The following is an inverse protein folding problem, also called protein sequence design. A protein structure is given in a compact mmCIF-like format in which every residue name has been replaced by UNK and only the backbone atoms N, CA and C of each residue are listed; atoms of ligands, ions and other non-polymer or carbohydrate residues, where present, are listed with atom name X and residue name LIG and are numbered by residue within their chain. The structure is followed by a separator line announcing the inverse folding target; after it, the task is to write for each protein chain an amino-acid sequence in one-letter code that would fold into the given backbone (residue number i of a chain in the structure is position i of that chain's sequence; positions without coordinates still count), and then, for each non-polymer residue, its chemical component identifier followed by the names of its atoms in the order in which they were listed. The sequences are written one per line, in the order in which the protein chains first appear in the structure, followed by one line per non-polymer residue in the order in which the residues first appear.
data_IF_112125450320
#
_entry.id   IF_112125450320
#
_cell.length_a   1.000
_cell.length_b   1.000
_cell.length_c   1.000
_cell.angle_alpha   90.00
_cell.angle_beta   90.00
_cell.angle_gamma   90.00
#
_symmetry.space_group_name_H-M   'P 1'
#
loop_
_entity.id
_entity.type
_entity.pdbx_description
1 polymer ?
#
# COMPACT_ATOMS: atom_id res chain seq x y z
N UNK A 1 16.39 4.93 -18.42
CA UNK A 1 15.35 3.75 -18.41
C UNK A 1 14.56 4.28 -17.67
N UNK A 2 13.35 4.62 -17.23
CA UNK A 2 12.77 4.80 -16.17
C UNK A 2 11.70 3.94 -15.49
N UNK A 3 12.53 2.51 -15.48
CA UNK A 3 12.19 0.98 -14.36
C UNK A 3 13.06 1.54 -12.85
N UNK A 4 14.28 1.83 -13.30
CA UNK A 4 15.00 1.94 -11.80
C UNK A 4 14.40 2.69 -10.77
N UNK A 5 13.65 3.86 -11.06
CA UNK A 5 13.15 4.97 -10.41
C UNK A 5 11.72 3.55 -9.40
N UNK A 6 11.37 3.35 -10.01
CA UNK A 6 10.41 2.21 -9.79
C UNK A 6 10.41 1.71 -8.37
N UNK A 7 11.57 1.03 -8.25
CA UNK A 7 11.64 0.14 -7.04
C UNK A 7 12.56 0.69 -6.28
N UNK A 8 13.34 2.30 -6.02
CA UNK A 8 13.65 2.56 -4.63
C UNK A 8 13.24 2.42 -3.98
N UNK A 9 12.70 1.85 -2.57
CA UNK A 9 12.74 1.49 -1.70
C UNK A 9 11.11 1.83 -1.00
N UNK A 10 10.22 2.08 -1.52
CA UNK A 10 8.67 1.75 -1.37
C UNK A 10 8.30 3.32 -1.32
N UNK A 11 7.07 3.76 -0.56
CA UNK A 11 6.97 4.83 -1.13
C UNK A 11 7.43 5.94 0.20
N UNK A 12 8.44 5.45 0.93
CA UNK A 12 9.10 5.94 2.16
C UNK A 12 9.67 7.13 2.22
N UNK A 13 8.75 8.02 3.03
CA UNK A 13 9.57 9.71 2.96
C UNK A 13 10.94 9.99 3.74
N UNK A 14 11.26 10.14 3.52
CA UNK A 14 12.56 10.25 4.30
C UNK A 14 12.35 11.23 5.06
N UNK A 15 11.65 11.68 6.25
CA UNK A 15 11.47 13.02 7.51
C UNK A 15 12.03 12.69 9.01
N UNK A 16 12.69 13.79 9.59
CA UNK A 16 12.77 13.55 10.90
C UNK A 16 11.66 14.26 11.78
N UNK A 17 10.29 13.08 11.86
CA UNK A 17 9.05 13.50 12.72
C UNK A 17 9.14 12.16 13.83
N UNK A 18 8.63 12.86 14.88
CA UNK A 18 8.21 11.80 16.37
C UNK A 18 7.59 10.77 15.62
N UNK A 19 6.75 10.49 14.46
CA UNK A 19 6.18 9.22 14.05
C UNK A 19 6.94 8.62 13.40
N UNK A 20 8.11 8.98 12.81
CA UNK A 20 9.62 7.93 11.86
C UNK A 20 10.18 7.48 13.01
N UNK A 21 10.08 8.19 14.53
CA UNK A 21 11.09 7.45 15.69
C UNK A 21 9.96 6.65 16.17
N UNK A 22 8.48 6.50 16.14
CA UNK A 22 8.04 5.86 16.64
C UNK A 22 8.05 4.20 16.48
N UNK A 23 8.03 2.99 17.00
CA UNK A 23 7.84 1.90 17.28
C UNK A 23 6.96 1.30 16.14
N UNK A 24 7.30 0.44 14.92
CA UNK A 24 6.44 0.54 13.75
C UNK A 24 5.42 -0.60 14.24
N UNK A 25 5.25 -1.32 15.70
CA UNK A 25 3.84 -1.94 16.55
C UNK A 25 2.93 -1.06 16.62
N UNK A 26 3.55 0.28 17.16
CA UNK A 26 2.50 0.98 17.75
C UNK A 26 1.79 1.47 16.63
N UNK A 27 2.43 2.12 15.63
CA UNK A 27 1.89 2.67 14.15
C UNK A 27 0.89 1.67 13.44
N UNK A 28 1.24 0.31 13.76
CA UNK A 28 0.21 -0.71 12.93
C UNK A 28 -0.74 -0.75 13.64
N UNK A 29 -0.66 -0.83 15.06
CA UNK A 29 -2.17 -0.73 15.98
C UNK A 29 -2.86 0.72 16.04
N UNK A 30 -1.74 1.69 16.02
CA UNK A 30 -2.23 2.95 15.51
C UNK A 30 -3.35 3.46 14.41
N UNK A 31 -2.99 2.71 13.64
CA UNK A 31 -3.58 2.79 11.88
C UNK A 31 -4.70 1.74 12.03
N UNK A 32 -4.66 -0.07 12.34
CA UNK A 32 -5.69 -0.14 12.26
C UNK A 32 -6.46 0.31 13.42
N UNK A 33 -6.73 0.62 14.78
CA UNK A 33 -7.28 1.04 15.38
C UNK A 33 -7.92 2.20 14.89
N UNK A 34 -7.37 2.90 13.95
CA UNK A 34 -7.95 4.16 13.14
C UNK A 34 -8.57 3.97 12.00
N UNK A 35 -8.82 2.82 11.34
CA UNK A 35 -9.27 2.06 10.55
C UNK A 35 -10.70 1.52 11.26
N UNK A 36 -10.48 1.04 11.90
CA UNK A 36 -11.42 0.47 13.13
C UNK A 36 -12.51 1.42 13.46
N UNK A 37 -11.74 2.42 14.14
CA UNK A 37 -13.10 3.40 14.64
C UNK A 37 -13.39 4.53 13.15
N UNK A 38 -13.11 4.07 12.25
CA UNK A 38 -14.19 4.86 10.58
C UNK A 38 -14.94 4.15 10.52
N UNK A 39 -15.59 2.57 10.98
CA UNK A 39 -16.60 1.66 10.71
C UNK A 39 -17.47 1.98 11.37
N UNK A 40 -16.94 2.64 12.88
CA UNK A 40 -18.22 2.56 13.84
C UNK A 40 -18.77 3.47 13.43
N UNK A 41 -19.40 4.55 14.15
CA UNK A 41 -20.98 4.80 14.31
C UNK A 41 -20.69 6.34 13.01
N UNK A 42 -21.79 6.17 12.97
CA UNK A 42 -22.85 7.13 11.72
C UNK A 42 -23.24 8.91 12.61
N UNK A 43 -22.27 9.16 13.64
CA UNK A 43 -22.65 10.07 14.44
C UNK A 43 -21.08 11.35 13.48
N UNK A 44 -21.92 12.52 13.37
CA UNK A 44 -21.12 13.74 12.88
C UNK A 44 -19.76 13.74 14.12
N UNK A 45 -20.18 13.61 15.54
CA UNK A 45 -18.86 13.53 16.53
C UNK A 45 -17.94 13.06 16.28
N UNK A 46 -18.35 11.20 15.96
CA UNK A 46 -17.14 10.38 15.32
C UNK A 46 -16.25 10.84 14.17
N UNK A 47 -16.88 11.33 13.12
CA UNK A 47 -16.19 11.97 12.15
C UNK A 47 -15.70 13.42 11.93
N UNK A 48 -15.98 14.29 13.27
CA UNK A 48 -14.92 15.35 13.97
C UNK A 48 -13.98 14.63 15.02
N UNK A 49 -14.18 13.39 15.67
CA UNK A 49 -13.07 12.70 16.45
C UNK A 49 -11.83 12.49 15.12
N UNK A 50 -12.44 11.77 14.24
CA UNK A 50 -11.42 11.09 13.35
C UNK A 50 -10.64 12.27 12.70
N UNK A 51 -11.34 13.25 12.01
CA UNK A 51 -10.72 14.41 11.59
C UNK A 51 -9.30 15.16 12.47
N UNK A 52 -9.68 15.50 13.55
CA UNK A 52 -8.84 15.98 14.29
C UNK A 52 -7.84 14.92 14.82
N UNK A 53 -8.12 13.44 15.01
CA UNK A 53 -6.86 12.71 15.19
C UNK A 53 -5.94 12.56 13.90
N UNK A 54 -6.74 12.34 12.74
CA UNK A 54 -5.93 12.55 11.62
C UNK A 54 -5.32 13.77 10.90
N UNK A 55 -5.82 15.10 11.26
CA UNK A 55 -5.27 16.34 11.34
C UNK A 55 -4.05 15.89 11.85
N UNK A 56 -4.15 15.73 13.30
CA UNK A 56 -2.44 15.95 14.01
C UNK A 56 -1.90 14.54 13.61
N UNK A 57 -2.38 13.49 13.00
CA UNK A 57 -1.35 12.74 12.89
C UNK A 57 -0.53 13.13 11.58
N UNK A 58 -1.59 13.81 10.88
CA UNK A 58 -0.62 14.35 9.63
C UNK A 58 0.33 15.74 9.58
N UNK A 59 0.12 16.33 11.28
CA UNK A 59 1.02 17.09 11.76
C UNK A 59 2.64 16.74 11.94
N UNK A 60 1.99 15.47 12.37
CA UNK A 60 3.36 14.81 13.51
C UNK A 60 4.09 14.32 11.97
N UNK A 61 3.77 13.87 11.48
CA UNK A 61 4.56 13.02 10.37
C UNK A 61 5.37 13.98 9.21
N UNK A 62 4.84 15.24 9.64
CA UNK A 62 6.18 16.22 8.57
C UNK A 62 6.01 15.88 7.54
N UNK A 63 5.13 14.96 6.61
CA UNK A 63 4.98 14.43 4.70
C UNK A 63 3.82 15.39 4.17
N UNK A 64 4.87 15.76 3.25
CA UNK A 64 4.04 17.10 2.41
C UNK A 64 2.31 16.19 2.15
N UNK A 65 1.82 16.85 2.55
CA UNK A 65 0.32 16.42 2.33
C UNK A 65 -0.26 16.29 0.37
N UNK A 66 0.50 17.13 -0.21
CA UNK A 66 0.31 16.70 -1.81
C UNK A 66 0.67 15.57 -2.31
N UNK A 67 1.61 14.83 -1.60
CA UNK A 67 2.22 13.20 -1.43
C UNK A 67 0.95 12.51 -1.08
N UNK A 68 0.19 12.92 -0.03
CA UNK A 68 -1.07 11.85 0.74
C UNK A 68 -2.40 12.20 -0.64
N UNK A 69 -2.71 12.78 -1.07
CA UNK A 69 -3.77 13.15 -1.96
C UNK A 69 -3.25 13.21 -3.08
N UNK A 70 -2.19 12.77 -3.27
CA UNK A 70 -1.52 11.33 -4.67
C UNK A 70 -2.40 9.75 -4.80
N UNK A 71 -2.12 9.77 -3.63
CA UNK A 71 -2.80 8.51 -3.02
C UNK A 71 -4.31 8.65 -3.56
N UNK A 72 -5.06 9.23 -3.48
CA UNK A 72 -6.52 9.83 -3.36
C UNK A 72 -6.93 9.43 -4.77
N UNK A 73 -5.80 10.66 -5.74
CA UNK A 73 -6.18 10.52 -6.75
C UNK A 73 -6.21 9.42 -7.87
N UNK A 74 -6.49 8.09 -8.03
CA UNK A 74 -6.35 7.02 -8.50
C UNK A 74 -7.91 6.17 -8.36
N UNK A 75 -8.10 6.46 -7.05
CA UNK A 75 -9.32 6.25 -6.46
C UNK A 75 -10.60 7.23 -6.46
N UNK A 76 -10.03 8.28 -7.05
CA UNK A 76 -11.24 9.18 -7.56
C UNK A 76 -12.41 8.92 -8.02
N UNK A 77 -12.21 8.19 -9.22
CA UNK A 77 -13.67 7.57 -9.54
C UNK A 77 -14.07 6.80 -9.00
N UNK A 78 -13.35 5.61 -8.49
CA UNK A 78 -14.21 4.93 -7.59
C UNK A 78 -14.97 5.67 -6.26
N UNK A 79 -14.34 6.52 -6.07
CA UNK A 79 -15.01 7.26 -4.90
C UNK A 79 -16.20 8.14 -5.42
N UNK A 80 -16.41 7.95 -6.33
CA UNK A 80 -17.45 9.53 -7.29
C UNK A 80 -18.60 8.61 -7.65
N UNK A 81 -17.95 7.11 -8.21
CA UNK A 81 -19.36 6.49 -8.61
C UNK A 81 -19.67 5.59 -7.11
N UNK A 82 -19.22 4.98 -5.93
CA UNK A 82 -19.83 4.57 -5.20
C UNK A 82 -20.42 5.92 -4.51
N UNK A 83 -20.65 6.86 -4.59
CA UNK A 83 -21.22 8.50 -3.85
C UNK A 83 -22.31 8.68 -5.00
N UNK A 84 -22.44 8.25 -5.83
CA UNK A 84 -23.93 8.36 -7.35
C UNK A 84 -24.18 7.38 -6.36
N UNK A 85 -23.88 5.64 -6.45
CA UNK A 85 -24.63 4.80 -6.31
C UNK A 85 -25.68 4.97 -5.01
N UNK A 86 -24.63 5.27 -3.84
CA UNK A 86 -25.37 5.64 -2.51
C UNK A 86 -26.39 6.35 -2.92
N UNK A 87 -26.20 7.81 -3.59
CA UNK A 87 -27.17 8.39 -3.40
C UNK A 87 -28.57 8.53 -3.87
N UNK A 88 -28.28 7.48 -5.49
CA UNK A 88 -29.57 6.96 -5.93
C UNK A 88 -30.17 5.58 -5.17
N UNK A 89 -29.53 4.49 -4.62
CA UNK A 89 -30.15 3.45 -4.28
C UNK A 89 -30.50 3.51 -2.46
N UNK A 90 -30.23 4.67 -2.07
CA UNK A 90 -31.14 4.90 -0.73
C UNK A 90 -32.30 5.58 -0.59
N UNK A 91 -33.17 4.99 0.10
CA UNK A 91 -34.38 5.36 0.01
C UNK A 91 -34.99 6.47 1.50
N UNK A 92 -35.75 7.61 1.31
CA UNK A 92 -36.03 7.99 2.25
C UNK A 92 -36.60 9.53 1.73
N UNK A 93 -36.37 10.46 2.31
CA UNK A 93 -37.27 11.63 1.59
C UNK A 93 -36.81 12.23 0.47
N UNK A 94 -37.61 12.12 -0.38
CA UNK A 94 -37.03 12.74 -1.75
C UNK A 94 -37.12 13.99 -2.23
N UNK A 95 -35.64 14.58 -2.22
CA UNK A 95 -35.04 16.00 -2.74
C UNK A 95 -35.86 16.46 -3.83
N UNK A 96 -35.52 15.47 -4.72
CA UNK A 96 -35.40 15.51 -6.04
C UNK A 96 -35.56 14.24 -6.96
N UNK A 97 -37.08 14.57 -8.11
CA UNK A 97 -37.14 13.76 -8.37
C UNK A 97 -36.98 13.63 -9.92
N UNK A 98 -35.89 13.02 -10.45
CA UNK A 98 -35.62 12.84 -12.45
C UNK A 98 -36.29 11.56 -12.81
N UNK A 99 -37.48 11.72 -13.11
CA UNK A 99 -38.18 10.23 -13.56
C UNK A 99 -37.84 9.27 -12.42
N UNK A 100 -37.05 8.43 -13.22
CA UNK A 100 -37.23 6.79 -12.31
C UNK A 100 -36.07 6.61 -11.37
N UNK A 101 -34.84 7.81 -11.49
CA UNK A 101 -33.67 8.21 -10.27
C UNK A 101 -34.84 9.21 -9.57
N UNK A 102 -34.96 8.68 -7.71
CA UNK A 102 -35.10 9.59 -6.84
C UNK A 102 -34.07 9.80 -5.91
N UNK A 103 -33.07 11.35 -5.92
CA UNK A 103 -32.14 11.67 -4.93
C UNK A 103 -32.71 11.89 -3.58
N UNK A 104 -32.18 11.47 -2.61
CA UNK A 104 -32.90 11.30 -1.28
C UNK A 104 -32.03 12.05 -0.41
N UNK A 105 -33.07 12.93 0.79
CA UNK A 105 -31.58 13.74 1.73
C UNK A 105 -31.00 12.17 2.72
N UNK A 106 -31.12 11.37 2.79
CA UNK A 106 -30.85 10.05 3.61
C UNK A 106 -29.46 9.69 2.60
N UNK A 107 -30.00 9.41 1.23
CA UNK A 107 -28.43 8.88 0.13
C UNK A 107 -27.61 10.01 -0.02
N UNK A 108 -27.82 11.61 -0.21
CA UNK A 108 -27.23 12.30 0.42
C UNK A 108 -26.40 12.18 1.40
N UNK A 109 -26.44 11.90 2.49
CA UNK A 109 -26.24 12.26 3.68
C UNK A 109 -25.22 11.12 3.83
N UNK A 110 -25.47 9.39 3.62
CA UNK A 110 -24.78 8.45 3.02
C UNK A 110 -24.03 8.73 2.18
N UNK A 111 -23.82 8.92 1.09
CA UNK A 111 -22.87 9.39 0.26
C UNK A 111 -21.46 10.28 0.53
N UNK A 112 -22.02 11.33 1.09
CA UNK A 112 -20.96 12.34 1.74
C UNK A 112 -20.44 11.35 2.92
N UNK A 113 -20.63 10.68 3.83
CA UNK A 113 -20.14 10.31 5.01
C UNK A 113 -19.40 8.86 4.26
N UNK A 114 -19.65 8.14 3.13
CA UNK A 114 -19.03 7.37 2.52
C UNK A 114 -17.70 7.97 1.94
N UNK A 115 -18.16 9.49 0.96
CA UNK A 115 -16.61 9.69 0.26
C UNK A 115 -15.45 10.42 1.32
N UNK A 116 -15.92 11.21 2.35
CA UNK A 116 -14.91 11.44 3.69
C UNK A 116 -14.39 10.20 4.55
N UNK A 117 -15.05 9.28 4.74
CA UNK A 117 -14.74 7.79 5.00
C UNK A 117 -13.51 7.20 4.09
N UNK A 118 -13.71 6.97 3.12
CA UNK A 118 -12.98 6.67 1.96
C UNK A 118 -11.40 7.18 1.79
N UNK A 119 -11.68 8.07 1.86
CA UNK A 119 -10.75 9.65 1.57
C UNK A 119 -9.93 9.10 3.01
N UNK A 120 -10.49 9.19 4.34
CA UNK A 120 -9.51 9.31 5.25
C UNK A 120 -8.73 8.08 5.16
N UNK A 121 -9.28 6.73 5.02
CA UNK A 121 -8.75 5.45 4.89
C UNK A 121 -7.58 5.99 4.11
N UNK A 122 -7.51 5.97 2.76
CA UNK A 122 -6.55 6.16 2.05
C UNK A 122 -5.74 7.16 2.66
N UNK A 123 -6.24 8.73 3.31
CA UNK A 123 -4.74 9.57 4.04
C UNK A 123 -3.91 8.64 5.12
N UNK A 124 -4.96 7.95 6.07
CA UNK A 124 -4.35 7.15 7.24
C UNK A 124 -3.24 6.12 7.01
N UNK A 125 -3.94 5.21 5.59
CA UNK A 125 -2.93 4.50 5.35
C UNK A 125 -1.71 4.94 4.72
N UNK A 126 -1.94 5.80 4.14
CA UNK A 126 -0.86 6.38 3.14
C UNK A 126 0.31 7.22 4.59
N UNK A 127 0.01 7.38 5.31
CA UNK A 127 0.64 8.32 6.72
C UNK A 127 1.30 6.65 6.85
N UNK A 128 1.13 5.84 7.31
CA UNK A 128 1.58 4.25 8.06
C UNK A 128 2.61 4.15 6.59
N UNK A 129 1.92 4.18 5.52
CA UNK A 129 3.16 3.92 4.61
C UNK A 129 4.18 4.99 4.39
N UNK A 130 4.29 6.02 4.40
CA UNK A 130 5.08 7.09 4.23
C UNK A 130 6.19 7.11 5.26
N UNK A 131 5.58 7.17 6.55
CA UNK A 131 6.59 6.75 7.79
C UNK A 131 7.24 5.58 7.95
N UNK A 132 7.28 4.23 7.11
CA UNK A 132 7.36 3.42 7.62
C UNK A 132 8.26 2.52 6.78
N UNK A 133 9.23 1.78 7.14
CA UNK A 133 10.27 1.20 5.77
C UNK A 133 9.44 -0.37 5.82
N UNK A 134 9.28 -0.95 4.74
CA UNK A 134 9.11 -2.30 4.57
C UNK A 134 9.87 -3.50 5.73
N UNK A 135 11.19 -2.81 5.84
CA UNK A 135 12.25 -3.69 7.11
C UNK A 135 10.89 -3.43 8.89
N UNK A 136 10.92 -2.45 8.33
CA UNK A 136 10.61 -1.80 10.30
C UNK A 136 8.77 -2.45 10.52
N UNK A 137 8.49 -2.86 8.90
CA UNK A 137 6.49 -3.71 8.89
C UNK A 137 6.91 -4.95 9.30
N UNK A 138 8.36 -5.63 8.95
CA UNK A 138 7.81 -7.02 9.29
C UNK A 138 8.40 -6.74 10.45
N UNK A 139 9.48 -6.15 11.03
CA UNK A 139 10.03 -6.59 12.19
C UNK A 139 8.93 -5.99 13.51
N UNK A 140 7.94 -5.17 12.76
CA UNK A 140 7.04 -4.90 14.08
C UNK A 140 5.56 -6.04 13.71
N UNK A 141 5.63 -6.32 12.44
CA UNK A 141 4.56 -7.68 12.81
C UNK A 141 4.93 -8.85 13.32
N UNK A 142 6.41 -9.21 13.47
CA UNK A 142 7.07 -10.42 14.35
C UNK A 142 6.76 -9.78 15.62
N UNK A 143 7.02 -8.52 15.84
CA UNK A 143 7.12 -8.94 17.58
C UNK A 143 5.55 -8.49 17.93
N UNK A 144 4.87 -8.01 17.24
CA UNK A 144 3.14 -7.89 17.04
C UNK A 144 2.68 -9.35 17.04
N UNK A 145 2.96 -10.26 16.55
CA UNK A 145 2.18 -11.27 16.44
C UNK A 145 2.98 -12.41 17.57
N UNK A 146 3.92 -12.12 18.31
CA UNK A 146 4.59 -12.83 19.03
C UNK A 146 3.70 -13.40 19.66
N UNK A 147 2.42 -13.46 20.04
CA UNK A 147 1.26 -14.37 20.99
C UNK A 147 0.86 -15.62 20.42
N UNK A 148 1.20 -15.24 18.63
CA UNK A 148 0.48 -16.53 17.66
C UNK A 148 1.73 -17.73 17.75
N UNK A 149 2.60 -17.94 18.31
CA UNK A 149 3.65 -18.80 19.22
C UNK A 149 3.18 -19.94 19.77
N UNK A 150 2.22 -18.87 20.57
CA UNK A 150 0.81 -19.96 21.41
C UNK A 150 0.47 -21.33 20.88
N UNK A 151 -0.21 -20.59 19.69
CA UNK A 151 -0.78 -21.23 18.11
C UNK A 151 0.15 -22.60 17.72
N UNK A 152 1.12 -22.25 17.87
CA UNK A 152 2.43 -22.89 17.11
C UNK A 152 2.28 -22.37 15.51
N UNK A 153 1.77 -21.07 15.48
CA UNK A 153 2.37 -20.87 13.90
C UNK A 153 4.03 -20.05 14.85
N UNK A 154 4.92 -20.83 13.11
CA UNK A 154 6.30 -19.98 13.22
C UNK A 154 6.71 -18.69 12.71
N UNK A 155 5.91 -17.80 13.78
CA UNK A 155 6.23 -16.38 13.52
C UNK A 155 7.91 -15.51 13.38
N UNK A 156 8.09 -16.38 13.85
CA UNK A 156 9.64 -16.43 13.82
C UNK A 156 10.65 -16.03 12.89
N UNK A 157 10.13 -17.70 11.96
CA UNK A 157 10.80 -17.86 10.89
C UNK A 157 9.91 -17.29 9.44
N UNK A 158 8.86 -17.00 9.71
CA UNK A 158 8.27 -16.16 8.62
C UNK A 158 8.79 -14.93 8.78
N UNK A 159 9.06 -14.46 9.52
CA UNK A 159 9.58 -12.83 9.51
C UNK A 159 10.72 -12.83 9.37
N UNK A 160 11.70 -14.42 9.81
CA UNK A 160 12.99 -14.40 9.22
C UNK A 160 12.99 -14.37 7.62
N UNK A 161 11.89 -15.68 7.18
CA UNK A 161 12.21 -15.13 5.55
C UNK A 161 11.78 -14.30 4.78
N UNK A 162 10.87 -13.37 5.43
CA UNK A 162 10.06 -11.66 4.99
C UNK A 162 11.84 -11.16 5.09
N UNK A 163 11.97 -10.88 5.56
CA UNK A 163 13.47 -10.30 5.86
C UNK A 163 14.56 -10.07 5.01
N UNK A 164 14.81 -11.29 4.98
CA UNK A 164 15.79 -12.55 4.27
C UNK A 164 14.95 -11.94 2.54
N UNK A 165 14.47 -12.21 2.64
CA UNK A 165 13.39 -11.98 0.93
C UNK A 165 13.34 -10.52 0.12
N UNK A 166 13.23 -9.22 1.52
CA UNK A 166 13.09 -8.03 1.10
C UNK A 166 15.05 -7.49 0.99
N UNK A 167 15.65 -8.00 1.71
CA UNK A 167 16.58 -7.85 1.32
C UNK A 167 17.39 -8.04 0.19
N UNK A 168 17.00 -9.26 -0.56
CA UNK A 168 17.40 -9.74 -1.57
C UNK A 168 16.55 -9.04 -3.04
N UNK A 169 15.59 -8.35 -3.09
CA UNK A 169 14.66 -7.84 -3.90
C UNK A 169 15.36 -6.43 -4.43
N UNK A 170 15.91 -5.72 -3.88
CA UNK A 170 17.01 -4.92 -4.22
C UNK A 170 18.41 -5.57 -5.13
N UNK A 171 18.88 -6.83 -4.74
CA UNK A 171 19.80 -7.22 -5.24
C UNK A 171 19.43 -7.80 -6.62
N UNK A 172 18.04 -8.46 -6.81
CA UNK A 172 18.03 -8.82 -7.49
C UNK A 172 17.68 -8.01 -8.91
N UNK A 173 16.79 -7.29 -8.50
CA UNK A 173 16.44 -5.52 -9.53
C UNK A 173 17.69 -5.04 -10.01
N UNK A 174 19.15 -5.60 -9.47
CA UNK A 174 19.68 -4.74 -10.43
C UNK A 174 20.59 -5.96 -11.18
N UNK A 175 20.58 -7.36 -10.84
CA UNK A 175 20.48 -8.17 -11.40
C UNK A 175 20.32 -8.37 -12.57
N UNK A 176 18.50 -8.13 -12.47
CA UNK A 176 17.52 -7.78 -13.48
C UNK A 176 18.28 -7.01 -14.92
N UNK A 177 18.20 -6.17 -13.89
CA UNK A 177 19.03 -4.71 -15.17
C UNK A 177 20.16 -4.84 -15.78
N UNK A 178 21.01 -5.94 -14.95
CA UNK A 178 22.77 -6.65 -15.53
C UNK A 178 22.13 -7.13 -16.84
N UNK A 179 21.46 -8.03 -16.40
CA UNK A 179 21.10 -9.15 -17.66
C UNK A 179 19.91 -8.94 -18.53
N UNK A 180 19.41 -7.62 -18.37
CA UNK A 180 18.41 -6.98 -19.27
C UNK A 180 19.56 -6.28 -20.52
N UNK A 181 20.52 -5.66 -19.91
CA UNK A 181 21.32 -4.72 -20.59
C UNK A 181 22.32 -5.41 -21.31
N UNK A 182 23.14 -6.97 -21.31
CA UNK A 182 23.65 -7.96 -21.39
C UNK A 182 22.63 -8.55 -22.58
N UNK A 183 21.19 -8.48 -22.27
CA UNK A 183 20.48 -9.20 -23.58
C UNK A 183 20.42 -8.61 -25.04
N UNK A 184 19.75 -7.03 -24.63
CA UNK A 184 19.93 -5.86 -25.48
C UNK A 184 21.01 -5.50 -26.22
N UNK A 185 22.51 -5.85 -25.44
CA UNK A 185 23.57 -6.11 -26.51
C UNK A 185 23.82 -6.93 -27.50
N UNK A 186 23.10 -8.12 -26.72
CA UNK A 186 23.10 -8.97 -27.79
C UNK A 186 21.28 -9.12 -29.36
N UNK A 187 21.37 -7.70 -29.46
CA UNK A 187 20.00 -7.66 -30.24
C UNK A 187 18.82 -7.59 -29.49
N UNK A 188 18.34 -8.36 -28.55
CA UNK A 188 17.03 -8.74 -27.93
C UNK A 188 16.49 -7.34 -27.69
N UNK A 189 15.32 -7.13 -28.82
CA UNK A 189 14.00 -6.07 -28.59
C UNK A 189 13.05 -6.51 -27.61
N UNK A 190 12.72 -5.99 -26.34
CA UNK A 190 11.83 -6.36 -25.35
C UNK A 190 10.31 -5.28 -25.82
N UNK A 191 10.89 -4.00 -26.98
CA UNK A 191 9.63 -2.93 -26.86
C UNK A 191 8.73 -3.31 -28.06
N UNK A 192 9.08 -4.29 -28.87
CA UNK A 192 8.67 -4.75 -30.34
C UNK A 192 8.05 -6.17 -30.56
N UNK A 193 7.21 -6.07 -30.99
CA UNK A 193 6.16 -7.35 -31.05
C UNK A 193 5.06 -7.19 -29.95
N UNK A 194 4.26 -8.16 -30.71
CA UNK A 194 3.02 -9.02 -29.47
C UNK A 194 3.44 -9.19 -28.29
N UNK A 195 1.95 -9.23 -27.10
CA UNK A 195 2.52 -9.44 -25.84
C UNK A 195 3.00 -11.08 -25.80
N UNK A 196 2.60 -11.98 -26.40
CA UNK A 196 2.80 -13.27 -26.99
C UNK A 196 4.56 -13.53 -26.88
N UNK A 197 5.03 -12.57 -27.84
CA UNK A 197 6.40 -12.46 -28.25
C UNK A 197 7.56 -11.91 -27.47
N UNK A 198 6.32 -10.79 -26.93
CA UNK A 198 7.44 -9.67 -25.71
C UNK A 198 7.37 -11.07 -24.49
N UNK A 199 6.55 -11.77 -24.07
CA UNK A 199 7.21 -13.23 -22.80
C UNK A 199 7.89 -13.96 -23.39
N UNK A 200 8.22 -14.28 -24.66
CA UNK A 200 8.96 -15.39 -25.29
C UNK A 200 10.83 -14.12 -25.23
N UNK A 201 10.78 -12.70 -25.46
CA UNK A 201 12.12 -12.63 -25.79
C UNK A 201 12.59 -12.18 -23.41
N UNK A 202 11.61 -12.14 -22.62
CA UNK A 202 11.66 -12.33 -21.58
C UNK A 202 12.37 -13.69 -21.03
N UNK A 203 12.18 -14.87 -21.33
CA UNK A 203 12.80 -15.89 -20.99
C UNK A 203 14.16 -16.13 -21.22
N UNK A 204 15.25 -15.49 -22.08
CA UNK A 204 16.49 -14.96 -21.81
C UNK A 204 17.07 -14.74 -20.74
N UNK A 205 15.89 -13.67 -20.38
CA UNK A 205 16.34 -13.06 -18.71
C UNK A 205 15.98 -13.65 -17.39
N UNK A 206 14.54 -14.29 -17.22
CA UNK A 206 14.70 -15.04 -16.11
C UNK A 206 14.93 -16.87 -15.70
N UNK A 207 15.89 -17.11 -16.88
CA UNK A 207 16.48 -18.13 -16.49
C UNK A 207 17.68 -17.78 -15.67
N UNK A 208 18.48 -16.69 -16.43
CA UNK A 208 19.92 -16.89 -15.80
C UNK A 208 19.43 -16.19 -14.27
N UNK A 209 18.64 -15.09 -13.81
CA UNK A 209 17.99 -14.54 -13.04
C UNK A 209 17.83 -15.83 -12.28
N UNK A 210 16.33 -16.57 -12.28
CA UNK A 210 16.35 -17.57 -11.81
C UNK A 210 17.52 -18.62 -11.26
N UNK A 211 18.81 -18.61 -11.87
CA UNK A 211 19.97 -19.49 -11.83
C UNK A 211 20.57 -18.64 -10.37
N UNK A 212 21.09 -17.18 -10.79
CA UNK A 212 21.43 -16.42 -9.81
C UNK A 212 20.45 -16.06 -8.31
N UNK A 213 19.48 -16.28 -8.32
CA UNK A 213 18.82 -16.52 -6.75
C UNK A 213 18.62 -17.83 -6.22
N UNK A 214 18.68 -19.00 -7.17
CA UNK A 214 19.24 -19.94 -6.42
C UNK A 214 20.40 -20.07 -6.43
N UNK A 215 21.80 -19.73 -6.54
CA UNK A 215 23.14 -19.66 -5.96
C UNK A 215 23.13 -18.81 -4.62
N UNK A 216 22.61 -17.98 -4.58
CA UNK A 216 22.23 -16.87 -3.53
C UNK A 216 21.40 -17.49 -2.60
N UNK A 217 20.99 -18.51 -2.89
CA UNK A 217 19.99 -18.86 -1.66
C UNK A 217 20.81 -19.89 -1.12
N UNK A 218 21.34 -21.13 -1.91
CA UNK A 218 22.28 -22.22 -1.64
C UNK A 218 23.24 -20.77 -0.72
N UNK A 219 24.17 -20.15 -1.15
CA UNK A 219 25.08 -19.37 -0.66
C UNK A 219 24.96 -19.23 1.25
N UNK A 220 23.71 -18.83 0.90
CA UNK A 220 23.05 -18.03 2.28
C UNK A 220 23.02 -19.37 3.21
N UNK A 221 21.84 -20.49 2.50
CA UNK A 221 21.96 -21.69 3.02
C UNK A 221 23.02 -22.19 3.97
N UNK A 222 24.11 -22.03 3.64
CA UNK A 222 25.69 -22.39 3.83
C UNK A 222 26.40 -21.58 5.15
N UNK A 223 25.86 -20.30 4.59
CA UNK A 223 26.20 -19.59 5.88
C UNK A 223 25.57 -19.64 7.24
N UNK A 224 24.87 -19.89 7.07
CA UNK A 224 23.70 -19.97 8.64
C UNK A 224 23.91 -21.60 9.06
#
# INVERSE_FOLDING_TARGET
FPYTTLFRSGQYYKADSVLHKLDARVKLLGTLLFVITLFFPKSLLSLGIATVFLAFTIKLSKVPFSMMIRGVKPLFVIICFSAIINMISVGGEVLIKLGPVSITKQGLWMAFYLVIRLVYLVIGSSVMTFTTTPNQLTDGLEKGFQFLKKVHIPVHEIAMMMSIALRFIPILTEELDKIMKAQMSRGVDFESGNILERGKKLIPVLVPLFIAAIRRASDLAMAM
#
